data_IF_372870657235
#
_entry.id   IF_372870657235
#
_cell.length_a   1.000
_cell.length_b   1.000
_cell.length_c   1.000
_cell.angle_alpha   90.00
_cell.angle_beta   90.00
_cell.angle_gamma   90.00
#
_symmetry.space_group_name_H-M   'P 1'
#
loop_
_entity.id
_entity.type
_entity.pdbx_description
1 polymer ?
#
# COMPACT_ATOMS: atom_id res chain seq x y z
N UNK A 1 -12.00 5.41 -22.97
CA UNK A 1 -12.37 5.23 -21.44
C UNK A 1 -13.86 5.06 -21.43
N UNK A 2 -14.22 4.49 -20.62
CA UNK A 2 -16.08 4.49 -20.49
C UNK A 2 -16.41 5.70 -19.20
N UNK A 3 -17.38 6.14 -19.44
CA UNK A 3 -17.57 7.58 -18.16
C UNK A 3 -17.59 6.58 -17.09
N UNK A 4 -17.41 7.54 -15.92
CA UNK A 4 -17.59 6.68 -14.64
C UNK A 4 -18.71 6.32 -14.61
N UNK A 5 -20.02 7.45 -14.86
CA UNK A 5 -20.98 7.24 -14.46
C UNK A 5 -21.75 5.72 -15.35
N UNK A 6 -21.42 5.25 -16.17
CA UNK A 6 -21.89 3.94 -16.48
C UNK A 6 -20.69 2.92 -15.82
N UNK A 7 -19.94 3.11 -15.28
CA UNK A 7 -19.02 2.10 -14.51
C UNK A 7 -20.22 2.07 -12.95
N UNK A 8 -20.41 3.48 -12.34
CA UNK A 8 -21.37 3.51 -11.25
C UNK A 8 -22.53 2.73 -11.42
N UNK A 9 -23.57 3.47 -12.43
CA UNK A 9 -24.87 2.37 -12.95
C UNK A 9 -24.87 0.96 -12.86
N UNK A 10 -23.74 0.49 -13.44
CA UNK A 10 -23.69 -1.58 -13.61
C UNK A 10 -23.27 -1.69 -12.21
N UNK A 11 -22.58 -0.92 -11.63
CA UNK A 11 -22.12 -1.24 -10.06
C UNK A 11 -23.70 -1.15 -9.19
N UNK A 12 -24.40 -0.17 -9.33
CA UNK A 12 -25.69 -0.26 -8.54
C UNK A 12 -26.51 -1.15 -9.14
N UNK A 13 -26.63 -1.74 -10.13
CA UNK A 13 -27.78 -2.37 -10.62
C UNK A 13 -27.19 -4.06 -10.44
N UNK A 14 -25.29 -4.07 -10.30
CA UNK A 14 -25.55 -5.17 -9.41
C UNK A 14 -25.30 -5.83 -8.23
N UNK A 15 -25.24 -4.72 -7.91
CA UNK A 15 -25.20 -4.62 -6.03
C UNK A 15 -26.44 -4.29 -5.34
N UNK A 16 -27.48 -4.08 -6.35
CA UNK A 16 -28.81 -3.98 -5.61
C UNK A 16 -29.27 -2.66 -5.16
N UNK A 17 -28.84 -1.56 -6.22
CA UNK A 17 -29.30 0.00 -6.07
C UNK A 17 -28.33 1.09 -5.74
N UNK A 18 -28.54 2.26 -5.41
CA UNK A 18 -27.34 3.01 -4.81
C UNK A 18 -27.09 3.04 -3.53
N UNK A 19 -28.30 2.41 -2.67
CA UNK A 19 -28.24 2.23 -1.33
C UNK A 19 -27.30 1.31 -0.98
N UNK A 20 -27.58 -0.02 -1.31
CA UNK A 20 -26.94 -1.08 -1.39
C UNK A 20 -25.45 -0.70 -1.63
N UNK A 21 -24.94 -0.26 -2.83
CA UNK A 21 -23.82 0.37 -3.29
C UNK A 21 -23.29 0.72 -2.10
N UNK A 22 -23.66 1.96 -1.57
CA UNK A 22 -22.84 2.71 -0.54
C UNK A 22 -22.38 2.02 0.43
N UNK A 23 -23.42 0.92 0.96
CA UNK A 23 -23.30 0.59 1.92
C UNK A 23 -21.80 -0.83 1.86
N UNK A 24 -21.47 -1.12 0.94
CA UNK A 24 -20.36 -1.81 0.45
C UNK A 24 -18.72 -1.16 0.31
N UNK A 25 -19.03 0.28 0.37
CA UNK A 25 -18.14 1.41 -0.08
C UNK A 25 -17.73 1.21 1.19
N UNK A 26 -16.16 1.36 1.13
CA UNK A 26 -15.15 1.91 2.31
C UNK A 26 -15.62 3.22 3.08
N UNK A 27 -15.48 3.62 4.22
CA UNK A 27 -15.75 4.97 4.87
C UNK A 27 -14.30 5.62 4.12
N UNK A 28 -14.48 6.91 3.12
CA UNK A 28 -13.37 7.64 2.78
C UNK A 28 -13.02 9.00 3.53
N UNK A 29 -12.08 8.77 4.22
CA UNK A 29 -11.24 9.70 5.03
C UNK A 29 -11.75 11.01 4.69
N UNK A 30 -11.97 12.06 5.48
CA UNK A 30 -12.06 13.53 5.25
C UNK A 30 -10.50 13.62 4.97
N UNK A 31 -10.62 15.36 4.52
CA UNK A 31 -8.97 15.62 3.17
C UNK A 31 -8.35 16.62 4.96
N UNK A 32 -8.96 16.92 6.45
CA UNK A 32 -8.12 17.03 7.62
C UNK A 32 -7.46 16.09 8.15
N UNK A 33 -7.84 14.86 7.67
CA UNK A 33 -7.67 13.57 8.46
C UNK A 33 -6.94 13.20 7.61
N UNK A 34 -6.63 13.27 6.41
CA UNK A 34 -5.55 12.65 5.47
C UNK A 34 -4.48 13.50 5.31
N UNK A 35 -4.47 14.91 5.65
CA UNK A 35 -3.53 15.75 5.77
C UNK A 35 -2.62 15.94 7.48
N UNK A 36 -3.34 14.97 8.13
CA UNK A 36 -3.12 14.78 9.60
C UNK A 36 -2.00 13.81 10.10
N UNK A 37 -1.91 12.42 8.92
CA UNK A 37 -1.54 11.44 8.58
C UNK A 37 0.09 11.56 8.10
N UNK A 38 0.57 10.85 8.97
CA UNK A 38 2.33 11.04 9.11
C UNK A 38 2.88 10.06 7.57
N UNK A 39 3.60 10.68 7.06
CA UNK A 39 4.61 10.47 5.61
C UNK A 39 4.68 9.01 5.78
N UNK A 40 5.50 8.21 7.28
CA UNK A 40 5.50 6.98 6.94
C UNK A 40 4.65 6.47 6.29
N UNK A 41 3.11 6.53 6.82
CA UNK A 41 1.84 5.74 6.65
C UNK A 41 1.71 5.81 4.94
N UNK A 42 1.86 6.85 4.40
CA UNK A 42 1.65 6.84 3.17
C UNK A 42 2.66 6.39 2.51
N UNK A 43 4.11 6.07 2.77
CA UNK A 43 5.16 5.08 2.10
C UNK A 43 4.87 3.99 2.64
N UNK A 44 5.07 3.59 3.34
CA UNK A 44 4.00 2.41 3.85
C UNK A 44 2.86 1.34 3.06
N UNK A 45 1.83 2.48 2.45
CA UNK A 45 0.44 2.35 1.27
C UNK A 45 1.41 2.20 0.30
N UNK A 46 2.24 2.81 -0.19
CA UNK A 46 2.79 2.90 -1.51
C UNK A 46 3.51 1.65 -1.99
N UNK A 47 4.10 1.36 -1.09
CA UNK A 47 5.25 0.19 -0.78
C UNK A 47 4.38 -0.91 -0.61
N UNK A 48 3.23 -1.28 0.15
CA UNK A 48 2.37 -2.36 0.35
C UNK A 48 1.83 -2.64 -1.42
N UNK A 49 1.73 -1.70 -2.09
CA UNK A 49 1.21 -1.39 -3.39
C UNK A 49 1.98 -2.02 -4.49
N UNK A 50 2.82 -2.04 -4.52
CA UNK A 50 3.85 -2.00 -5.12
C UNK A 50 4.35 -3.74 -5.09
N UNK A 51 4.48 -4.06 -3.94
CA UNK A 51 4.91 -5.46 -3.57
C UNK A 51 3.24 -6.61 -3.81
N UNK A 52 2.04 -6.16 -3.58
CA UNK A 52 1.20 -6.88 -4.40
C UNK A 52 0.89 -7.15 -5.37
N UNK A 53 2.22 -5.90 -6.45
CA UNK A 53 2.07 -6.69 -8.01
C UNK A 53 2.81 -7.87 -8.26
N UNK A 54 2.44 -8.50 -8.95
CA UNK A 54 2.38 -10.35 -8.62
C UNK A 54 2.62 -11.08 -7.74
N UNK A 55 1.91 -10.74 -6.61
CA UNK A 55 1.92 -11.03 -5.60
C UNK A 55 0.00 -11.49 -4.91
N UNK A 56 0.10 -12.47 -4.35
CA UNK A 56 -1.11 -12.75 -3.35
C UNK A 56 -1.23 -11.50 -2.51
N UNK A 57 -2.03 -11.22 -2.30
CA UNK A 57 -2.36 -10.11 -1.60
C UNK A 57 -2.51 -10.42 0.41
N UNK A 58 -3.31 -11.47 0.44
CA UNK A 58 -3.15 -12.12 2.08
C UNK A 58 -1.78 -12.71 2.16
N UNK A 59 -1.17 -12.90 1.45
CA UNK A 59 0.65 -13.21 1.63
C UNK A 59 1.11 -11.91 2.21
N UNK A 60 1.14 -10.97 1.45
CA UNK A 60 2.15 -9.51 1.58
C UNK A 60 1.08 -8.86 3.04
N UNK A 61 -0.13 -8.95 3.31
CA UNK A 61 -0.77 -8.55 4.47
C UNK A 61 0.00 -9.59 5.72
N UNK A 62 -0.35 -10.90 5.55
CA UNK A 62 0.18 -11.69 6.54
C UNK A 62 2.17 -11.09 7.25
N UNK A 63 2.34 -10.95 5.75
CA UNK A 63 3.87 -10.17 6.26
C UNK A 63 4.11 -8.78 6.35
N UNK A 64 3.49 -8.42 6.42
CA UNK A 64 3.40 -6.63 6.10
C UNK A 64 3.95 -6.30 7.95
N UNK A 65 3.99 -7.12 8.94
CA UNK A 65 4.41 -6.70 10.36
C UNK A 65 5.81 -6.99 10.01
N UNK A 66 6.33 -7.88 9.39
CA UNK A 66 7.83 -8.00 9.17
C UNK A 66 8.24 -7.01 8.37
N UNK A 67 7.59 -6.42 7.02
CA UNK A 67 8.13 -5.17 6.92
C UNK A 67 7.79 -3.72 7.46
N UNK A 68 7.15 -3.59 8.64
CA UNK A 68 7.25 -2.39 9.17
C UNK A 68 8.21 -2.75 10.09
N UNK A 69 9.03 -3.80 10.36
CA UNK A 69 9.84 -4.57 11.28
C UNK A 69 11.03 -3.59 10.56
N UNK A 70 11.38 -4.05 9.17
CA UNK A 70 12.78 -4.22 8.61
C UNK A 70 13.07 -2.64 8.23
N UNK A 71 11.81 -2.32 7.89
CA UNK A 71 11.53 -0.77 7.15
C UNK A 71 11.40 0.47 8.13
N UNK A 72 11.89 -0.08 9.49
CA UNK A 72 11.99 1.19 10.84
C UNK A 72 10.44 1.60 10.86
N UNK A 73 9.46 0.99 10.69
CA UNK A 73 8.08 1.74 10.42
C UNK A 73 7.79 2.62 9.51
N UNK A 74 8.52 2.55 8.31
CA UNK A 74 8.48 3.31 7.26
C UNK A 74 8.60 4.86 7.96
N UNK A 75 9.32 4.92 8.33
CA UNK A 75 10.30 6.02 9.21
C UNK A 75 10.72 7.06 7.64
N UNK A 76 10.55 8.27 7.13
CA UNK A 76 11.30 8.52 5.84
C UNK A 76 12.98 9.28 6.49
N UNK A 77 12.96 9.35 7.53
CA UNK A 77 14.18 10.33 8.47
C UNK A 77 15.60 8.83 8.15
N UNK A 78 14.76 7.72 8.33
CA UNK A 78 15.56 6.91 8.74
C UNK A 78 16.03 6.06 8.02
N UNK A 79 15.41 5.73 6.83
CA UNK A 79 15.56 5.36 5.39
C UNK A 79 16.35 5.87 4.98
N UNK A 80 16.33 6.88 4.80
CA UNK A 80 17.15 8.08 4.07
C UNK A 80 18.43 8.03 4.45
N UNK A 81 18.95 7.78 6.04
CA UNK A 81 20.06 7.42 6.36
C UNK A 81 20.92 6.22 5.93
N UNK A 82 20.00 5.02 5.33
CA UNK A 82 20.66 3.80 5.34
C UNK A 82 21.84 3.90 4.25
N UNK A 83 23.18 3.51 3.97
CA UNK A 83 23.99 3.56 3.41
C UNK A 83 23.40 2.34 2.44
N UNK A 84 23.79 2.66 0.79
CA UNK A 84 23.52 1.61 -0.74
C UNK A 84 23.73 0.10 0.04
N UNK A 85 24.59 -0.47 0.64
CA UNK A 85 24.68 -1.51 1.03
C UNK A 85 24.19 -2.33 1.81
N UNK A 86 23.32 -1.14 3.26
CA UNK A 86 22.36 -2.03 3.98
C UNK A 86 21.14 -2.37 2.58
N UNK A 87 20.79 -1.12 1.72
CA UNK A 87 19.59 -1.19 0.93
C UNK A 87 19.78 -2.37 0.02
N UNK A 88 21.18 -3.08 -0.15
CA UNK A 88 21.30 -4.39 -0.72
C UNK A 88 21.38 -5.49 0.40
N UNK A 89 20.94 -5.24 1.37
CA UNK A 89 20.96 -6.30 2.64
C UNK A 89 19.77 -6.92 2.20
N UNK A 90 18.77 -5.88 2.18
CA UNK A 90 17.61 -6.50 2.07
C UNK A 90 17.36 -7.46 0.74
N UNK A 91 17.95 -7.28 0.07
CA UNK A 91 17.75 -8.54 -1.02
C UNK A 91 18.09 -10.09 -0.53
N UNK A 92 18.51 -10.48 0.78
CA UNK A 92 18.47 -11.51 1.45
C UNK A 92 17.82 -11.60 2.64
N UNK A 93 17.19 -10.23 3.35
CA UNK A 93 16.28 -10.42 4.63
C UNK A 93 15.02 -11.16 4.29
N UNK A 94 14.88 -11.69 5.10
CA UNK A 94 13.76 -12.64 5.15
C UNK A 94 12.59 -12.05 5.56
N UNK A 95 12.31 -11.10 6.09
CA UNK A 95 11.24 -9.77 6.79
C UNK A 95 10.61 -9.38 5.44
N UNK A 96 11.13 -9.03 4.55
CA UNK A 96 10.62 -8.41 3.20
C UNK A 96 10.21 -9.42 1.46
N UNK A 97 9.58 -8.84 1.02
CA UNK A 97 10.16 -9.73 -0.75
C UNK A 97 11.64 -9.24 -1.02
N UNK A 98 12.38 -10.35 -1.25
CA UNK A 98 13.82 -10.52 -1.77
C UNK A 98 13.37 -10.02 -3.33
N UNK A 99 13.30 -8.47 -3.74
CA UNK A 99 12.90 -8.36 -5.13
C UNK A 99 14.24 -6.90 -5.02
N UNK A 100 14.86 -6.64 -5.47
CA UNK A 100 15.64 -5.56 -5.93
C UNK A 100 14.83 -4.28 -6.41
N UNK A 101 14.17 -4.61 -7.38
CA UNK A 101 13.82 -3.42 -7.91
C UNK A 101 12.38 -3.04 -7.22
N UNK A 102 11.71 -3.68 -6.49
CA UNK A 102 10.70 -3.46 -5.21
C UNK A 102 11.21 -2.66 -4.35
N UNK A 103 12.46 -2.93 -3.67
CA UNK A 103 13.30 -3.14 -2.61
C UNK A 103 13.73 -1.30 -3.15
N UNK A 104 14.27 -1.16 -4.38
CA UNK A 104 14.96 0.39 -4.72
C UNK A 104 14.09 0.91 -4.82
N UNK A 105 12.24 0.99 -4.83
CA UNK A 105 11.39 1.80 -5.40
C UNK A 105 11.06 2.51 -4.07
N UNK A 106 11.61 2.04 -3.31
CA UNK A 106 11.32 2.51 -1.79
C UNK A 106 12.57 3.15 -1.07
N UNK A 107 13.82 3.58 -1.96
CA UNK A 107 15.07 4.12 -1.47
C UNK A 107 14.91 5.55 -2.20
#
# INVERSE_FOLDING_TARGET
>A
MKKFTQIQERAERRKGGATALKKLLPQVATKKKLAAKGDDRYLAMMTKCINQAGFSWKVIERKWPEFEEAFFGFDPFKLGLLAPEQWEAYTSDRRVVRNWQKIKALQ
#
